data_IF_447940415405
#
_entry.id   IF_447940415405
#
_cell.length_a   1.000
_cell.length_b   1.000
_cell.length_c   1.000
_cell.angle_alpha   90.00
_cell.angle_beta   90.00
_cell.angle_gamma   90.00
#
_symmetry.space_group_name_H-M   'P 1'
#
loop_
_entity.id
_entity.type
_entity.pdbx_description
1 polymer ?
#
# COMPACT_ATOMS: atom_id res chain seq x y z
N UNK A 1 -3.22 -22.33 8.45
CA UNK A 1 -3.98 -20.98 8.76
C UNK A 1 -3.08 -19.71 7.69
N UNK A 2 -2.01 -20.14 8.71
CA UNK A 2 -1.40 -18.49 8.59
C UNK A 2 -1.34 -17.83 7.27
N UNK A 3 -1.19 -19.08 6.07
CA UNK A 3 -1.58 -18.24 4.82
C UNK A 3 -2.41 -17.84 4.22
N UNK A 4 -3.41 -18.08 5.28
CA UNK A 4 -4.69 -17.75 4.02
C UNK A 4 -5.21 -16.42 3.88
N UNK A 5 -4.52 -15.50 4.51
CA UNK A 5 -4.08 -14.04 4.11
C UNK A 5 -3.64 -13.68 2.90
N UNK A 6 -2.39 -14.29 2.67
CA UNK A 6 -1.81 -14.70 0.84
C UNK A 6 -2.50 -15.10 0.33
N UNK A 7 -2.76 -16.13 0.34
CA UNK A 7 -3.91 -17.16 -0.13
C UNK A 7 -5.63 -16.16 -1.13
N UNK A 8 -6.04 -15.28 0.13
CA UNK A 8 -7.13 -14.24 0.12
C UNK A 8 -6.49 -13.63 -1.15
N UNK A 9 -5.72 -12.36 -0.94
CA UNK A 9 -5.27 -11.50 -1.72
C UNK A 9 -4.50 -11.90 -3.09
N UNK A 10 -3.68 -13.08 -3.13
CA UNK A 10 -3.27 -13.28 -4.40
C UNK A 10 -4.26 -13.65 -5.78
N UNK A 11 -5.50 -14.34 -4.84
CA UNK A 11 -6.63 -15.16 -5.54
C UNK A 11 -7.26 -13.94 -5.89
N UNK A 12 -7.66 -13.19 -5.47
CA UNK A 12 -8.36 -11.74 -5.44
C UNK A 12 -7.92 -10.77 -6.72
N UNK A 13 -6.21 -10.71 -5.86
CA UNK A 13 -5.51 -10.00 -6.95
C UNK A 13 -5.00 -10.43 -8.38
N UNK A 14 -5.54 -12.27 -8.87
CA UNK A 14 -5.12 -12.96 -10.04
C UNK A 14 -6.37 -12.53 -10.54
N UNK A 15 -7.47 -12.60 -9.73
CA UNK A 15 -8.75 -12.70 -10.40
C UNK A 15 -8.92 -11.06 -11.16
N UNK A 16 -8.69 -9.86 -9.92
CA UNK A 16 -8.96 -8.59 -10.90
C UNK A 16 -8.22 -8.40 -11.82
N UNK A 17 -6.39 -8.67 -11.96
CA UNK A 17 -6.23 -8.65 -13.20
C UNK A 17 -6.45 -9.42 -14.58
N UNK A 18 -7.09 -10.48 -14.12
CA UNK A 18 -7.43 -11.33 -15.49
C UNK A 18 -8.73 -10.09 -15.92
N UNK A 19 -9.22 -9.89 -14.99
CA UNK A 19 -10.54 -8.85 -15.57
C UNK A 19 -10.36 -7.56 -16.29
N UNK A 20 -9.30 -6.82 -16.12
CA UNK A 20 -8.37 -6.10 -16.08
C UNK A 20 -7.36 -6.29 -17.81
N UNK A 21 -6.85 -7.84 -17.85
CA UNK A 21 -6.63 -7.84 -18.91
C UNK A 21 -7.43 -8.29 -19.71
N UNK A 22 -8.58 -8.78 -19.86
CA UNK A 22 -9.72 -8.98 -20.81
C UNK A 22 -10.55 -7.72 -21.32
N UNK A 23 -10.73 -6.84 -20.75
CA UNK A 23 -11.31 -5.66 -20.86
C UNK A 23 -10.36 -4.40 -21.22
N UNK A 24 -9.74 -4.41 -20.32
CA UNK A 24 -8.55 -3.08 -20.99
C UNK A 24 -7.77 -2.85 -22.00
N UNK A 25 -6.91 -4.92 -21.75
CA UNK A 25 -5.56 -5.05 -22.47
C UNK A 25 -6.13 -5.61 -23.70
N UNK A 26 -6.88 -6.68 -24.03
CA UNK A 26 -8.09 -7.12 -25.17
C UNK A 26 -9.27 -6.20 -25.69
N UNK A 27 -9.40 -5.53 -25.36
CA UNK A 27 -10.84 -4.67 -25.57
C UNK A 27 -11.95 -5.47 -25.77
N UNK A 28 -11.99 -5.77 -25.19
CA UNK A 28 -13.53 -6.57 -24.63
C UNK A 28 -14.99 -5.51 -24.35
N UNK A 29 -15.41 -5.03 -25.35
CA UNK A 29 -15.99 -3.89 -25.08
C UNK A 29 -17.66 -4.13 -24.67
N UNK A 30 -18.22 -5.49 -24.01
CA UNK A 30 -18.89 -5.88 -23.88
C UNK A 30 -19.64 -5.62 -22.19
N UNK A 31 -18.52 -4.99 -21.45
CA UNK A 31 -18.67 -4.99 -19.68
C UNK A 31 -18.69 -3.45 -19.17
N UNK A 32 -17.99 -2.62 -20.24
CA UNK A 32 -17.93 -1.72 -19.52
C UNK A 32 -19.05 -0.64 -19.25
N UNK A 33 -20.56 -1.42 -19.32
CA UNK A 33 -21.81 -1.03 -18.69
C UNK A 33 -21.79 -1.52 -17.03
N UNK A 34 -21.68 -2.08 -16.71
CA UNK A 34 -20.91 -2.30 -15.51
C UNK A 34 -20.55 -1.53 -14.65
N UNK A 35 -19.20 -0.91 -14.77
CA UNK A 35 -18.32 -0.23 -14.31
C UNK A 35 -19.21 1.18 -14.66
N UNK A 36 -20.10 1.94 -13.59
CA UNK A 36 -20.40 3.73 -13.91
C UNK A 36 -18.88 4.13 -13.05
N UNK A 37 -18.31 4.51 -13.32
CA UNK A 37 -17.27 5.36 -12.72
C UNK A 37 -17.01 6.17 -14.27
N UNK A 38 -16.14 7.51 -13.39
CA UNK A 38 -15.76 8.97 -14.48
C UNK A 38 -14.26 8.78 -15.22
N UNK A 39 -14.32 7.15 -15.48
CA UNK A 39 -13.28 7.14 -16.05
C UNK A 39 -13.23 5.55 -16.41
N UNK A 40 -12.86 5.33 -18.36
CA UNK A 40 -13.22 4.62 -18.96
C UNK A 40 -12.40 2.84 -18.81
N UNK A 41 -11.39 2.84 -17.93
CA UNK A 41 -10.78 1.62 -17.89
C UNK A 41 -11.06 0.66 -16.51
N UNK A 42 -11.35 -0.77 -16.81
CA UNK A 42 -12.12 -1.22 -15.80
C UNK A 42 -11.07 -1.26 -14.29
N UNK A 43 -9.98 -1.36 -14.85
CA UNK A 43 -8.80 -1.72 -13.67
C UNK A 43 -8.85 -0.05 -12.54
N UNK A 44 -9.20 0.62 -13.40
CA UNK A 44 -9.24 1.60 -12.70
C UNK A 44 -10.89 1.90 -11.24
N UNK A 45 -11.31 1.34 -12.07
CA UNK A 45 -12.78 0.79 -10.64
C UNK A 45 -12.41 -0.10 -9.67
N UNK A 46 -11.39 -0.73 -9.95
CA UNK A 46 -11.24 -1.60 -9.18
C UNK A 46 -9.97 -1.01 -8.61
N UNK A 47 -9.44 -0.59 -8.46
CA UNK A 47 -7.49 -0.49 -8.19
C UNK A 47 -8.03 0.86 -7.64
N UNK A 48 -8.18 1.89 -8.00
CA UNK A 48 -8.09 3.53 -7.44
C UNK A 48 -8.46 3.61 -6.22
N UNK A 49 -8.53 5.03 -5.89
CA UNK A 49 -8.56 5.03 -3.96
C UNK A 49 -9.96 4.61 -3.46
N UNK A 50 -9.79 4.04 -2.61
CA UNK A 50 -11.35 3.71 -2.06
C UNK A 50 -11.65 2.44 -2.50
N UNK A 51 -11.44 1.69 -3.64
CA UNK A 51 -11.65 0.89 -4.50
C UNK A 51 -11.44 -0.48 -3.44
N UNK A 52 -11.99 -1.76 -4.55
CA UNK A 52 -11.88 -2.94 -3.90
C UNK A 52 -10.73 -3.73 -3.38
N UNK A 53 -9.39 -3.18 -4.17
CA UNK A 53 -7.95 -3.78 -3.62
C UNK A 53 -7.88 -2.79 -2.58
N UNK A 54 -7.88 -1.67 -2.49
CA UNK A 54 -7.30 -0.75 -1.62
C UNK A 54 -8.37 -1.27 -0.07
N UNK A 55 -9.78 -1.42 -0.54
CA UNK A 55 -10.25 -1.57 0.97
C UNK A 55 -10.06 -3.29 1.66
N UNK A 56 -9.47 -3.89 0.68
CA UNK A 56 -8.62 -5.13 1.07
C UNK A 56 -7.31 -5.20 2.09
N UNK A 57 -7.06 -4.41 1.59
CA UNK A 57 -5.17 -4.01 1.70
C UNK A 57 -5.59 -3.10 3.22
N UNK A 58 -6.77 -2.30 3.30
CA UNK A 58 -7.39 -1.85 4.49
C UNK A 58 -7.67 -2.97 5.69
N UNK A 59 -8.32 -3.83 4.99
CA UNK A 59 -8.94 -4.67 6.24
C UNK A 59 -7.41 -6.02 6.27
N UNK A 60 -6.39 -6.31 5.79
CA UNK A 60 -5.52 -6.66 5.93
C UNK A 60 -4.69 -5.85 7.80
N UNK A 61 -4.35 -5.20 6.78
CA UNK A 61 -3.23 -3.78 7.74
C UNK A 61 -4.57 -3.72 9.06
N UNK A 62 -5.91 -3.07 8.92
CA UNK A 62 -6.51 -3.20 10.66
C UNK A 62 -6.45 -4.35 11.40
N UNK A 63 -6.50 -5.63 10.56
CA UNK A 63 -6.51 -7.17 11.30
C UNK A 63 -5.08 -7.14 11.66
N UNK A 64 -4.01 -6.66 11.05
CA UNK A 64 -2.54 -7.07 11.88
C UNK A 64 -2.51 -5.75 12.76
N UNK A 65 -2.81 -4.60 12.69
CA UNK A 65 -3.10 -3.86 13.96
C UNK A 65 -3.86 -4.46 15.32
N UNK A 66 -4.87 -4.82 15.21
CA UNK A 66 -5.99 -5.19 15.47
C UNK A 66 -5.57 -7.06 16.50
N UNK A 67 -4.82 -7.32 16.05
CA UNK A 67 -3.82 -8.86 16.04
C UNK A 67 -2.90 -8.73 16.71
N UNK A 68 -2.00 -7.74 16.22
CA UNK A 68 -0.76 -7.18 17.89
C UNK A 68 -0.89 -6.77 18.56
N UNK A 69 -2.18 -5.32 18.69
CA UNK A 69 -3.22 -4.71 19.89
C UNK A 69 -3.38 -5.79 21.26
N UNK A 70 -3.80 -7.22 20.25
CA UNK A 70 -4.07 -7.96 21.50
C UNK A 70 -3.15 -8.87 21.86
N UNK A 71 -2.58 -9.21 21.16
CA UNK A 71 -1.23 -10.32 21.68
C UNK A 71 -0.48 -8.80 23.08
N UNK A 72 0.07 -7.68 22.35
CA UNK A 72 0.26 -6.92 23.43
C UNK A 72 -0.58 -6.91 24.31
N UNK A 73 -1.73 -6.51 24.66
CA UNK A 73 -2.61 -6.27 25.77
C UNK A 73 -2.48 -7.62 26.71
N UNK A 74 -2.15 -9.47 26.23
CA UNK A 74 -1.76 -9.99 26.29
C UNK A 74 -0.69 -10.66 27.22
N UNK A 75 0.52 -9.71 27.20
CA UNK A 75 1.77 -9.89 27.22
C UNK A 75 1.83 -9.17 29.13
N UNK A 76 1.83 -9.75 30.26
CA UNK A 76 2.38 -9.52 31.21
C UNK A 76 3.79 -8.34 31.61
N UNK A 77 2.73 -7.35 32.47
CA UNK A 77 4.50 -6.30 32.82
C UNK A 77 5.09 -6.22 33.09
N UNK A 78 5.63 -7.48 33.05
CA UNK A 78 6.79 -7.68 33.91
C UNK A 78 7.81 -7.60 32.99
N UNK A 79 9.25 -6.57 33.80
CA UNK A 79 10.39 -6.44 33.19
C UNK A 79 11.03 -7.54 32.12
N UNK A 80 10.85 -8.79 32.58
CA UNK A 80 11.52 -9.82 31.72
C UNK A 80 10.51 -9.66 30.33
N UNK A 81 9.57 -9.04 30.52
CA UNK A 81 9.14 -9.45 28.69
C UNK A 81 8.40 -7.96 28.02
N UNK A 82 9.58 -6.92 28.48
CA UNK A 82 9.20 -5.49 28.23
C UNK A 82 9.68 -4.97 27.14
N UNK A 83 11.05 -6.24 25.94
CA UNK A 83 11.09 -6.15 24.93
C UNK A 83 9.87 -6.92 23.91
N UNK A 84 9.05 -7.79 24.54
CA UNK A 84 7.84 -8.43 23.58
C UNK A 84 7.03 -7.53 23.40
N UNK A 85 6.53 -7.21 24.08
CA UNK A 85 5.55 -5.89 24.82
C UNK A 85 6.19 -4.79 23.42
N UNK A 86 7.15 -4.35 23.76
CA UNK A 86 7.51 -3.04 22.70
C UNK A 86 7.14 -3.33 20.99
N UNK A 87 7.63 -4.98 20.95
CA UNK A 87 7.70 -4.93 19.53
C UNK A 87 6.43 -5.36 19.10
N UNK A 88 5.00 -5.78 20.06
CA UNK A 88 3.61 -5.59 19.36
C UNK A 88 3.30 -4.44 19.43
N UNK A 89 3.46 -3.76 20.69
CA UNK A 89 3.25 -2.44 20.30
C UNK A 89 3.84 -1.72 19.45
N UNK A 90 5.22 -2.00 18.68
CA UNK A 90 5.59 -1.30 17.62
C UNK A 90 4.81 -1.77 16.19
N UNK A 91 4.86 -2.75 16.12
CA UNK A 91 3.89 -3.43 15.12
C UNK A 91 2.22 -2.82 15.22
N UNK A 92 1.66 -2.89 15.88
CA UNK A 92 0.39 -2.17 16.19
C UNK A 92 0.53 -1.10 15.63
N UNK A 93 1.16 0.12 16.19
CA UNK A 93 1.41 0.93 15.59
C UNK A 93 1.87 1.38 14.55
N UNK A 94 2.52 0.67 13.65
CA UNK A 94 3.33 0.38 12.25
C UNK A 94 1.58 0.31 11.42
N UNK A 95 1.11 -1.14 11.75
CA UNK A 95 -0.30 -1.44 10.93
C UNK A 95 -1.23 -0.39 10.86
N UNK A 96 -1.23 0.46 12.28
CA UNK A 96 -2.17 1.63 12.14
C UNK A 96 -1.82 2.99 11.08
N UNK A 97 -0.59 3.08 11.40
CA UNK A 97 -0.41 4.09 10.59
C UNK A 97 -0.33 3.93 9.13
N UNK A 98 -0.23 2.53 8.66
CA UNK A 98 0.02 1.73 7.69
C UNK A 98 -1.71 2.60 7.23
N UNK A 99 -2.49 1.42 7.72
CA UNK A 99 -3.93 1.48 7.63
C UNK A 99 -4.42 2.77 7.39
N UNK A 100 -4.06 4.05 8.47
CA UNK A 100 -4.97 5.31 8.13
C UNK A 100 -4.06 6.29 7.28
N UNK A 101 -2.79 5.82 6.78
CA UNK A 101 -2.42 6.85 5.57
C UNK A 101 -3.21 6.11 4.54
N UNK A 102 -3.63 4.78 4.07
CA UNK A 102 -4.26 4.69 2.85
C UNK A 102 -5.79 4.90 3.40
N UNK A 103 -6.22 5.05 4.07
CA UNK A 103 -7.67 5.14 4.53
C UNK A 103 -7.73 6.89 4.45
N UNK A 104 -7.36 7.32 4.92
CA UNK A 104 -7.51 8.86 5.27
C UNK A 104 -6.63 9.76 4.02
N UNK A 105 -5.51 9.24 3.61
CA UNK A 105 -4.83 9.90 3.03
C UNK A 105 -4.36 10.92 3.80
N UNK A 106 -3.66 10.68 5.10
CA UNK A 106 -3.49 11.72 5.70
C UNK A 106 -1.71 12.43 5.17
N UNK A 107 -0.80 11.10 4.72
CA UNK A 107 0.36 11.62 4.03
C UNK A 107 -0.12 13.07 3.01
N UNK A 108 -0.74 13.05 2.38
CA UNK A 108 -1.87 14.16 1.45
C UNK A 108 -2.04 15.33 2.00
N UNK A 109 -3.15 15.13 2.77
CA UNK A 109 -3.36 15.53 3.66
C UNK A 109 -2.62 17.04 4.17
N UNK A 110 -1.53 16.39 5.48
CA UNK A 110 -0.45 17.11 5.96
C UNK A 110 0.66 17.87 4.72
N UNK A 111 0.43 17.11 3.83
CA UNK A 111 1.54 17.63 2.79
C UNK A 111 1.18 18.78 2.39
N UNK A 112 -0.33 18.49 1.95
CA UNK A 112 -1.03 20.26 0.88
C UNK A 112 -1.73 21.02 2.17
N UNK A 113 -2.27 20.63 3.06
CA UNK A 113 -2.72 21.59 4.53
C UNK A 113 -1.39 22.94 5.10
N UNK A 114 -0.23 22.06 5.66
CA UNK A 114 0.33 22.19 6.59
C UNK A 114 1.93 22.42 5.58
N UNK A 115 2.55 21.61 5.41
CA UNK A 115 3.95 21.47 4.87
C UNK A 115 4.16 22.39 3.70
N UNK A 116 3.08 22.26 2.79
CA UNK A 116 3.24 23.34 1.10
C UNK A 116 3.69 24.73 1.57
N UNK A 117 2.55 24.97 2.40
CA UNK A 117 2.66 26.42 3.41
C UNK A 117 3.53 26.86 3.81
N UNK A 118 3.86 26.09 4.96
CA UNK A 118 4.98 26.15 5.73
C UNK A 118 6.15 26.79 5.29
N UNK A 119 6.49 25.34 3.84
CA UNK A 119 8.00 25.62 3.46
C UNK A 119 8.14 26.74 1.89
N UNK A 120 6.83 27.42 1.55
CA UNK A 120 6.77 28.20 -0.16
C UNK A 120 7.62 29.12 0.20
N UNK A 121 8.62 29.56 0.89
CA UNK A 121 9.21 30.89 0.84
C UNK A 121 10.70 30.45 0.13
N UNK A 122 10.63 28.77 0.88
CA UNK A 122 12.20 27.94 0.52
C UNK A 122 12.35 27.14 -0.44
N UNK A 123 11.09 26.45 -0.45
CA UNK A 123 10.83 25.25 -1.60
C UNK A 123 9.56 25.23 -2.61
N UNK A 124 9.78 24.64 -3.61
CA UNK A 124 8.80 24.47 -4.63
C UNK A 124 7.79 23.76 -3.76
N UNK A 125 6.56 23.71 -4.16
CA UNK A 125 5.65 22.66 -3.63
C UNK A 125 6.08 21.29 -3.90
N UNK A 126 6.47 20.98 -5.01
CA UNK A 126 6.79 19.77 -5.37
C UNK A 126 8.05 19.11 -4.29
N UNK A 127 9.14 19.84 -4.33
CA UNK A 127 10.34 19.70 -3.39
C UNK A 127 9.81 19.27 -1.66
N UNK A 128 8.53 20.23 -1.36
CA UNK A 128 8.39 20.23 0.15
C UNK A 128 7.35 19.14 0.47
N UNK A 129 7.04 18.90 -0.20
CA UNK A 129 5.93 17.50 -0.50
C UNK A 129 7.22 16.10 -0.81
N UNK A 130 7.51 15.99 -1.46
CA UNK A 130 8.92 15.22 -1.48
C UNK A 130 9.61 14.92 -0.17
N UNK A 131 10.00 16.14 0.51
CA UNK A 131 10.62 15.62 1.65
C UNK A 131 9.30 15.57 2.66
N UNK A 132 8.69 15.88 2.66
CA UNK A 132 7.32 15.37 3.80
C UNK A 132 7.30 13.85 3.64
N UNK A 133 6.88 14.06 2.07
CA UNK A 133 6.48 12.17 1.79
C UNK A 133 7.43 11.08 2.64
N UNK A 134 9.10 11.96 2.07
CA UNK A 134 10.06 10.83 2.51
C UNK A 134 10.43 10.85 4.19
N UNK A 135 10.20 12.04 4.65
CA UNK A 135 10.18 11.90 6.28
C UNK A 135 8.76 11.12 6.33
N UNK A 136 7.54 10.77 6.38
CA UNK A 136 6.79 10.18 7.00
C UNK A 136 6.71 8.85 7.04
N UNK A 137 7.42 8.23 5.11
CA UNK A 137 7.84 6.93 5.45
C UNK A 137 9.28 6.51 6.12
N UNK A 138 10.30 7.44 6.12
CA UNK A 138 11.27 7.23 7.15
C UNK A 138 9.91 6.97 8.72
N UNK A 139 10.08 7.48 9.26
CA UNK A 139 9.06 7.43 10.40
C UNK A 139 8.30 5.61 10.56
N UNK A 140 7.35 5.76 9.80
CA UNK A 140 7.08 4.24 9.79
C UNK A 140 8.07 3.43 9.26
N UNK A 141 9.16 3.36 8.48
CA UNK A 141 10.11 2.50 8.18
C UNK A 141 10.87 1.88 9.72
N UNK A 142 10.98 3.23 10.57
CA UNK A 142 11.47 3.25 11.85
C UNK A 142 10.98 2.50 12.41
N UNK A 143 9.72 2.54 13.12
CA UNK A 143 8.45 1.87 13.87
C UNK A 143 8.74 0.56 13.78
N UNK A 144 8.64 -0.11 12.22
CA UNK A 144 8.70 -1.28 11.65
C UNK A 144 9.93 -2.05 11.99
N UNK A 145 10.94 -1.46 11.70
CA UNK A 145 12.34 -1.80 11.95
C UNK A 145 12.34 -2.17 13.25
N UNK A 146 12.22 -0.86 14.00
CA UNK A 146 11.77 -1.24 15.57
C UNK A 146 11.43 -2.81 16.28
N UNK A 147 10.36 -2.66 15.23
CA UNK A 147 9.35 -4.08 15.98
C UNK A 147 10.17 -5.23 15.23
N UNK A 148 10.95 -5.24 14.61
CA UNK A 148 12.26 -6.18 14.05
C UNK A 148 13.13 -6.58 14.75
N UNK A 149 13.51 -5.43 15.13
CA UNK A 149 14.63 -5.05 15.86
C UNK A 149 14.28 -6.27 17.54
N UNK A 150 13.16 -5.76 18.03
CA UNK A 150 12.69 -5.57 18.96
C UNK A 150 12.46 -7.36 19.01
N UNK A 151 12.14 -8.32 17.69
CA UNK A 151 11.85 -9.07 18.02
C UNK A 151 13.04 -10.04 17.78
N UNK A 152 13.97 -10.03 17.39
CA UNK A 152 15.49 -10.34 17.35
C UNK A 152 15.96 -10.63 18.67
N UNK A 153 15.70 -9.81 19.72
CA UNK A 153 16.06 -9.29 20.66
C UNK A 153 15.08 -9.64 22.14
N UNK A 154 14.37 -10.48 21.62
CA UNK A 154 13.21 -11.42 22.51
C UNK A 154 13.67 -12.54 23.47
N UNK A 155 14.74 -12.99 22.89
CA UNK A 155 15.31 -14.02 23.07
C UNK A 155 14.24 -15.21 23.16
N UNK A 156 12.75 -15.23 22.21
CA UNK A 156 12.13 -15.93 23.04
C UNK A 156 11.97 -17.21 21.27
N UNK A 157 12.20 -18.34 21.49
CA UNK A 157 12.25 -19.44 20.46
C UNK A 157 11.26 -18.94 19.33
N UNK A 158 9.86 -18.63 19.70
CA UNK A 158 8.83 -18.01 19.05
C UNK A 158 8.76 -16.77 18.29
N UNK A 159 9.29 -15.82 19.02
CA UNK A 159 9.60 -14.52 18.56
C UNK A 159 10.83 -14.30 17.20
N UNK A 160 10.73 -15.34 16.57
CA UNK A 160 11.61 -14.75 15.42
C UNK A 160 10.77 -14.46 13.89
N UNK A 161 11.12 -13.06 13.76
CA UNK A 161 10.91 -12.80 11.96
C UNK A 161 10.56 -13.72 11.34
N UNK A 162 9.03 -13.67 10.47
CA UNK A 162 9.29 -14.78 9.56
C UNK A 162 8.97 -14.12 8.42
N UNK A 163 10.31 -14.96 7.37
CA UNK A 163 10.41 -14.68 6.18
C UNK A 163 9.01 -13.67 5.27
N UNK A 164 7.92 -14.09 5.51
CA UNK A 164 6.59 -13.30 4.71
C UNK A 164 6.51 -12.16 5.58
N UNK A 165 6.80 -11.59 7.05
CA UNK A 165 6.56 -10.66 7.53
C UNK A 165 7.61 -9.48 6.97
N UNK A 166 9.28 -10.24 6.82
CA UNK A 166 10.33 -9.71 6.18
C UNK A 166 10.06 -9.32 4.40
N UNK A 167 9.33 -10.16 3.82
CA UNK A 167 9.03 -9.67 2.59
C UNK A 167 8.10 -8.80 2.62
N UNK A 168 7.25 -8.51 3.18
CA UNK A 168 6.01 -8.10 3.14
C UNK A 168 6.83 -6.40 3.05
N UNK A 169 7.16 -6.69 4.68
CA UNK A 169 7.65 -5.17 4.89
C UNK A 169 8.73 -4.73 4.04
N UNK A 170 9.54 -5.22 3.06
CA UNK A 170 10.47 -5.13 2.30
C UNK A 170 9.45 -4.68 1.00
N UNK A 171 8.85 -5.27 1.18
CA UNK A 171 7.74 -5.03 -0.48
C UNK A 171 6.73 -3.59 -0.54
N UNK A 172 6.13 -3.50 0.66
CA UNK A 172 5.70 -2.43 0.82
C UNK A 172 6.49 -0.89 1.02
N UNK A 173 7.89 -1.58 1.67
CA UNK A 173 8.67 0.11 1.55
C UNK A 173 9.11 0.01 0.27
N UNK A 174 9.39 -1.27 -0.81
CA UNK A 174 9.58 -0.43 -2.10
C UNK A 174 8.67 0.49 -2.88
N UNK A 175 7.17 0.09 -2.24
CA UNK A 175 5.96 0.60 -3.02
C UNK A 175 6.29 2.15 -2.40
N UNK A 176 6.21 2.76 -1.23
CA UNK A 176 6.04 3.48 -0.26
C UNK A 176 7.05 4.71 -0.99
N UNK A 177 8.55 4.09 -0.94
CA UNK A 177 9.79 4.70 -1.61
C UNK A 177 9.49 5.18 -2.94
N UNK A 178 8.77 4.17 -4.17
CA UNK A 178 8.03 4.48 -4.81
C UNK A 178 7.51 6.07 -5.53
N UNK A 179 6.65 5.55 -4.55
CA UNK A 179 5.31 6.74 -4.26
C UNK A 179 6.00 7.76 -3.60
N UNK A 180 7.01 8.09 -2.97
CA UNK A 180 7.46 9.35 -2.40
C UNK A 180 8.45 10.11 -3.59
N UNK A 181 8.63 9.30 -4.14
CA UNK A 181 9.75 9.81 -5.44
C UNK A 181 9.23 10.07 -6.88
N UNK A 182 7.82 9.30 -7.02
CA UNK A 182 6.40 9.24 -7.77
C UNK A 182 7.55 10.99 -9.18
N UNK A 183 7.59 12.25 -8.37
CA UNK A 183 7.87 13.07 -9.42
C UNK A 183 9.40 13.23 -9.38
N UNK A 184 9.94 12.76 -9.16
CA UNK A 184 11.69 12.18 -9.08
C UNK A 184 11.50 11.81 -10.72
N UNK A 185 12.48 12.82 -11.83
CA UNK A 185 12.47 12.53 -13.31
C UNK A 185 10.95 11.83 -13.74
N UNK A 186 9.96 11.91 -13.26
CA UNK A 186 8.06 11.66 -13.65
C UNK A 186 8.86 10.04 -13.66
N UNK A 187 9.24 8.92 -12.85
CA UNK A 187 9.79 7.73 -13.39
C UNK A 187 8.16 6.82 -13.58
N UNK A 188 7.34 7.28 -12.58
CA UNK A 188 5.80 6.40 -12.67
C UNK A 188 4.86 6.79 -13.97
N UNK A 189 4.88 7.94 -14.78
CA UNK A 189 3.98 8.67 -15.84
C UNK A 189 5.44 7.47 -16.87
N UNK A 190 6.82 7.66 -17.04
CA UNK A 190 7.56 7.13 -17.88
C UNK A 190 7.33 5.45 -18.45
N UNK A 191 7.33 4.94 -17.15
CA UNK A 191 6.69 3.58 -16.65
C UNK A 191 5.08 2.89 -17.42
N UNK A 192 4.73 3.84 -16.72
CA UNK A 192 3.46 3.22 -17.78
C UNK A 192 2.89 3.98 -19.28
N UNK A 193 4.00 4.87 -19.10
CA UNK A 193 3.76 5.00 -21.07
C UNK A 193 4.54 4.42 -21.70
N UNK A 194 5.78 3.37 -21.38
CA UNK A 194 6.43 2.45 -21.69
C UNK A 194 5.67 1.03 -22.02
N UNK A 195 4.72 0.85 -21.23
CA UNK A 195 3.72 0.00 -21.03
C UNK A 195 2.90 -0.19 -22.17
N UNK A 196 2.09 1.46 -21.68
CA UNK A 196 1.32 1.41 -22.51
C UNK A 196 1.61 1.35 -24.41
N UNK A 197 2.94 1.77 -24.38
CA UNK A 197 3.54 1.78 -25.99
C UNK A 197 3.93 0.20 -26.37
N UNK A 198 4.49 -0.35 -24.95
CA UNK A 198 5.17 -1.83 -25.52
C UNK A 198 3.66 -2.81 -26.17
N UNK A 199 2.72 -2.06 -25.46
CA UNK A 199 1.61 -3.08 -25.68
C UNK A 199 0.31 -2.58 -26.70
N UNK A 200 0.52 -1.64 -27.08
CA UNK A 200 0.20 -0.68 -28.17
C UNK A 200 -1.06 -0.88 -27.73
N UNK A 201 -1.49 -0.05 -26.31
CA UNK A 201 -2.46 -0.13 -26.04
C UNK A 201 -3.75 0.93 -26.27
N UNK A 202 -2.73 1.94 -26.67
CA UNK A 202 -3.53 3.38 -27.62
C UNK A 202 -3.93 3.19 -28.49
N UNK A 203 -4.04 1.85 -29.30
CA UNK A 203 -4.76 1.01 -30.35
C UNK A 203 -7.06 1.10 -30.07
N UNK A 204 -6.71 0.62 -28.87
CA UNK A 204 -7.97 0.12 -28.33
C UNK A 204 -8.66 1.46 -27.99
N UNK A 205 -10.16 1.23 -27.93
CA UNK A 205 -11.14 2.37 -27.89
C UNK A 205 -10.81 2.98 -26.31
N UNK A 206 -10.94 1.95 -25.38
CA UNK A 206 -11.13 2.11 -24.14
C UNK A 206 -9.79 3.44 -23.46
N UNK A 207 -8.73 2.89 -23.57
CA UNK A 207 -7.91 3.66 -24.03
C UNK A 207 -7.34 5.44 -24.61
N UNK A 208 -8.21 4.90 -25.89
CA UNK A 208 -8.31 6.28 -26.61
C UNK A 208 -9.01 7.35 -25.85
N UNK A 209 -10.39 6.69 -25.09
CA UNK A 209 -11.01 7.79 -24.33
C UNK A 209 -10.22 7.93 -23.04
N UNK A 210 -9.42 7.47 -22.70
CA UNK A 210 -8.60 7.22 -21.50
C UNK A 210 -8.20 8.98 -21.51
N UNK A 211 -6.96 8.86 -22.87
CA UNK A 211 -6.21 9.90 -23.18
C UNK A 211 -7.19 10.92 -24.06
N UNK A 212 -8.31 11.02 -24.25
CA UNK A 212 -8.83 12.20 -24.60
C UNK A 212 -9.33 12.51 -23.56
N UNK A 213 -9.94 12.15 -22.32
CA UNK A 213 -10.60 12.56 -21.30
C UNK A 213 -8.90 13.28 -20.60
N UNK A 214 -7.88 12.64 -20.70
CA UNK A 214 -6.97 12.95 -19.74
C UNK A 214 -6.68 14.96 -20.71
N UNK A 215 -6.46 14.83 -22.07
CA UNK A 215 -6.26 15.97 -23.11
C UNK A 215 -7.22 17.21 -22.76
N UNK A 216 -8.53 16.69 -22.37
CA UNK A 216 -9.46 17.35 -21.81
C UNK A 216 -9.12 18.34 -20.96
N UNK A 217 -8.89 17.45 -19.87
CA UNK A 217 -8.39 18.08 -18.16
C UNK A 217 -7.23 19.01 -18.66
N UNK A 218 -6.28 18.45 -18.91
CA UNK A 218 -4.54 19.41 -19.45
C UNK A 218 -5.14 20.97 -20.18
N UNK A 219 -6.47 20.44 -20.99
CA UNK A 219 -6.51 22.01 -21.31
C UNK A 219 -7.12 22.78 -20.61
N UNK A 220 -8.03 22.20 -19.62
CA UNK A 220 -9.04 23.01 -18.52
C UNK A 220 -7.63 23.72 -17.80
N UNK A 221 -6.67 22.68 -16.94
CA UNK A 221 -5.76 22.79 -16.24
C UNK A 221 -4.75 22.18 -16.53
N UNK A 222 -3.92 23.18 -16.71
CA UNK A 222 -2.23 23.20 -17.50
C UNK A 222 -1.41 22.16 -16.54
N UNK A 223 -1.74 22.42 -15.03
CA UNK A 223 -1.24 21.54 -13.85
C UNK A 223 -1.42 19.98 -13.71
N UNK A 224 -2.64 19.77 -14.23
CA UNK A 224 -3.06 18.33 -14.63
C UNK A 224 -2.38 16.66 -14.61
N UNK A 225 -1.88 16.21 -13.72
CA UNK A 225 -0.54 15.57 -13.27
C UNK A 225 -1.39 14.28 -13.45
N UNK A 226 -2.85 13.72 -13.76
CA UNK A 226 -2.86 12.70 -13.83
C UNK A 226 -2.97 11.74 -15.04
N UNK A 227 -1.89 11.91 -15.54
CA UNK A 227 -1.91 10.91 -16.83
C UNK A 227 -2.60 9.68 -17.00
N UNK A 228 -2.88 8.56 -18.24
CA UNK A 228 -2.96 7.47 -18.18
C UNK A 228 -1.50 6.67 -17.66
N UNK A 229 -0.66 7.31 -18.06
CA UNK A 229 0.70 5.73 -17.66
C UNK A 229 0.93 6.12 -16.65
N UNK A 230 0.28 7.75 -15.70
CA UNK A 230 0.49 7.44 -14.26
C UNK A 230 -0.24 6.74 -13.91
N UNK A 231 -1.26 7.01 -13.36
CA UNK A 231 -2.98 6.34 -13.24
C UNK A 231 -2.87 4.35 -13.50
N UNK A 232 -2.02 4.15 -14.44
CA UNK A 232 -1.62 2.95 -14.74
C UNK A 232 -0.49 2.44 -14.10
N UNK A 233 0.53 3.03 -13.45
CA UNK A 233 1.14 2.76 -12.73
C UNK A 233 0.19 2.70 -10.96
N UNK A 234 0.40 4.15 -10.60
CA UNK A 234 -0.04 4.53 -9.37
C UNK A 234 -1.56 3.11 -9.28
N UNK A 235 -2.47 3.08 -9.86
CA UNK A 235 -3.59 2.28 -9.81
C UNK A 235 -3.06 0.69 -9.91
N UNK A 236 -2.70 0.17 -10.80
CA UNK A 236 -2.70 -1.00 -11.14
C UNK A 236 -1.34 -1.51 -10.47
N UNK A 237 -0.19 -1.46 -10.69
CA UNK A 237 1.05 -1.73 -10.26
C UNK A 237 1.06 -1.78 -8.82
N UNK A 238 0.86 -0.36 -8.21
CA UNK A 238 1.28 0.13 -6.89
C UNK A 238 0.34 -0.36 -6.05
N UNK A 239 -0.82 -0.47 -6.19
CA UNK A 239 -1.88 -1.54 -5.07
C UNK A 239 -1.56 -2.59 -4.97
N UNK A 240 -1.54 -2.98 -6.56
CA UNK A 240 -1.16 -4.76 -7.15
C UNK A 240 0.09 -5.04 -5.65
N UNK A 241 1.25 -4.20 -5.73
CA UNK A 241 2.36 -4.86 -4.97
C UNK A 241 1.70 -4.25 -3.40
N UNK A 242 1.33 -3.54 -2.94
CA UNK A 242 1.07 -2.71 -1.77
C UNK A 242 -0.51 -4.01 -0.94
N UNK A 243 -0.80 -4.53 -1.80
CA UNK A 243 -2.36 -6.54 -1.44
C UNK A 243 -1.08 -7.01 -1.11
N UNK A 244 -0.25 -7.54 -2.17
CA UNK A 244 0.27 -8.52 -2.02
C UNK A 244 1.35 -8.47 -0.95
N UNK A 245 1.92 -7.11 -0.32
CA UNK A 245 2.77 -6.83 0.87
C UNK A 245 1.64 -6.91 2.18
N UNK A 246 0.78 -6.11 1.84
CA UNK A 246 -0.29 -6.33 3.21
C UNK A 246 -0.19 -7.45 3.48
N UNK A 247 -0.62 -8.35 2.48
CA UNK A 247 -1.71 -10.00 2.83
C UNK A 247 -0.41 -10.58 3.30
N UNK A 248 0.84 -10.56 2.99
CA UNK A 248 2.16 -11.03 3.72
C UNK A 248 2.82 -10.54 4.75
N UNK A 249 2.37 -9.14 5.04
CA UNK A 249 2.19 -8.70 6.23
C UNK A 249 1.77 -9.41 7.77
N UNK A 250 0.37 -9.48 7.26
CA UNK A 250 -0.74 -10.07 8.39
C UNK A 250 -0.07 -11.67 8.24
N UNK A 251 0.00 -12.22 7.49
CA UNK A 251 0.28 -13.90 7.68
C UNK A 251 1.65 -13.89 7.60
N UNK A 252 2.46 -13.24 7.67
CA UNK A 252 3.79 -13.37 8.37
C UNK A 252 3.61 -12.84 10.26
N UNK A 253 2.88 -11.81 10.20
CA UNK A 253 2.46 -11.23 11.58
C UNK A 253 1.55 -12.82 12.48
N UNK A 254 0.81 -13.23 11.59
CA UNK A 254 -0.40 -14.56 12.13
C UNK A 254 0.99 -15.90 12.66
N UNK A 255 1.57 -16.19 11.45
CA UNK A 255 2.79 -16.66 11.90
C UNK A 255 3.35 -16.65 13.73
N UNK A 256 3.58 -15.67 13.60
CA UNK A 256 4.90 -15.36 14.78
C UNK A 256 3.49 -14.96 16.19
N UNK A 257 2.30 -14.27 15.90
CA UNK A 257 1.31 -13.83 17.15
C UNK A 257 0.35 -15.38 17.41
N UNK A 258 0.16 -16.32 16.52
CA UNK A 258 -0.52 -17.23 17.14
C UNK A 258 0.13 -18.11 17.82
N UNK A 259 1.07 -18.88 17.50
CA UNK A 259 2.15 -19.98 18.70
C UNK A 259 2.85 -18.89 19.76
N UNK A 260 3.38 -17.62 19.58
CA UNK A 260 3.11 -17.04 20.57
C UNK A 260 1.94 -16.89 22.02
N UNK A 261 0.99 -16.56 21.64
CA UNK A 261 -0.20 -15.95 22.08
C UNK A 261 -0.85 -17.63 22.88
N UNK A 262 -0.53 -19.01 22.62
CA UNK A 262 -0.66 -19.99 22.93
C UNK A 262 0.32 -20.47 23.88
N UNK A 263 1.37 -19.72 23.81
CA UNK A 263 2.71 -20.07 24.60
C UNK A 263 2.46 -19.10 25.84
N UNK A 264 1.73 -17.70 25.75
CA UNK A 264 1.09 -17.32 27.11
C UNK A 264 0.21 -17.66 28.14
N UNK A 265 -0.83 -18.38 27.20
CA UNK A 265 -2.18 -19.22 28.05
C UNK A 265 -1.30 -20.07 28.61
N UNK A 266 -0.05 -21.08 28.30
CA UNK A 266 0.08 -22.06 28.71
C UNK A 266 0.84 -21.70 30.88
N UNK A 267 0.95 -20.15 30.50
CA UNK A 267 1.35 -20.11 31.84
C UNK A 267 0.48 -18.96 32.81
N UNK A 268 -0.57 -19.37 31.89
CA UNK A 268 -1.72 -18.35 33.03
C UNK A 268 -2.69 -19.58 33.63
#
# INVERSE_FOLDING_TARGET
>A
MSYLPVFLGLTLLFLSLAVTVVFDFFGVSALALFFIDDYPLVYYSIFSEGRTIEKLQWFFLASGALLSALVYGSIGTSPARSIERRAFFLFSAGFFLMFLEDWMNIRHLISSAYMIPLFEAWLSSTQARMIWEAVFYFFLASIMVGAFWCLLKSGSSELKPNKRLTFGFVLYGMVGFGSAFRRLFEWQERLGNTIIDSLNLKAIEAWQEAFSIYYHELEQNPDYGFSPGYLLVDHLVEESLELIAASFLLSGLLAISLPYYRKLQSYS
#
